data_IF_064133835982
#
_entry.id   IF_064133835982
#
_cell.length_a   1.000
_cell.length_b   1.000
_cell.length_c   1.000
_cell.angle_alpha   90.00
_cell.angle_beta   90.00
_cell.angle_gamma   90.00
#
_symmetry.space_group_name_H-M   'P 1'
#
loop_
_entity.id
_entity.type
_entity.pdbx_description
1 polymer ?
#
# COMPACT_ATOMS: atom_id res chain seq x y z
N UNK A 1 -1.92 -2.65 -5.88
CA UNK A 1 -0.68 -3.24 -5.30
C UNK A 1 -0.98 -3.85 -3.94
N UNK A 2 -0.15 -3.49 -2.97
CA UNK A 2 -0.30 -3.95 -1.60
C UNK A 2 0.52 -3.06 -0.70
N UNK A 3 1.69 -2.66 -1.17
CA UNK A 3 2.53 -1.77 -0.40
C UNK A 3 1.98 -0.36 -0.50
N UNK A 4 1.22 -0.10 -1.56
CA UNK A 4 0.63 1.21 -1.77
C UNK A 4 -0.45 1.47 -0.72
N UNK A 5 -1.37 0.54 -0.57
CA UNK A 5 -2.43 0.72 0.40
C UNK A 5 -1.89 0.62 1.82
N UNK A 6 -0.84 -0.18 2.02
CA UNK A 6 -0.26 -0.31 3.35
C UNK A 6 0.46 0.98 3.71
N UNK A 7 1.21 1.52 2.75
CA UNK A 7 1.91 2.77 2.98
C UNK A 7 0.87 3.88 3.06
N UNK A 8 -0.27 3.62 2.41
CA UNK A 8 -1.38 4.56 2.40
C UNK A 8 -2.55 3.99 3.19
N UNK A 9 -2.31 3.18 4.18
#
# INVERSE_FOLDING_TARGET
WWWLRKIWX
#
